data_IF_473934788355
#
_entry.id   IF_473934788355
#
_cell.length_a   1.000
_cell.length_b   1.000
_cell.length_c   1.000
_cell.angle_alpha   90.00
_cell.angle_beta   90.00
_cell.angle_gamma   90.00
#
_symmetry.space_group_name_H-M   'P 1'
#
loop_
_entity.id
_entity.type
_entity.pdbx_description
1 polymer ?
#
# COMPACT_ATOMS: atom_id res chain seq x y z
N UNK A 1 -30.89 -8.07 9.81
CA UNK A 1 -29.70 -7.81 9.55
C UNK A 1 -29.35 -8.81 9.63
N UNK A 2 -28.98 -9.78 8.37
CA UNK A 2 -28.53 -10.82 8.32
C UNK A 2 -26.81 -11.22 8.06
N UNK A 3 -26.65 -11.95 8.64
CA UNK A 3 -25.57 -12.68 8.77
C UNK A 3 -24.19 -12.81 7.76
N UNK A 4 -23.56 -11.26 8.31
CA UNK A 4 -22.19 -11.38 7.99
C UNK A 4 -21.58 -13.22 7.83
N UNK A 5 -21.39 -14.20 6.72
CA UNK A 5 -21.41 -15.48 5.80
C UNK A 5 -20.26 -15.54 6.10
N UNK A 6 -19.49 -15.78 7.69
CA UNK A 6 -18.12 -16.60 7.81
C UNK A 6 -17.86 -17.57 7.30
N UNK A 7 -17.77 -17.87 5.96
CA UNK A 7 -17.03 -18.54 4.77
C UNK A 7 -16.49 -17.59 3.67
N UNK A 8 -15.91 -17.13 3.84
CA UNK A 8 -15.57 -15.86 2.89
C UNK A 8 -14.39 -16.75 2.28
N UNK A 9 -13.86 -16.90 1.23
CA UNK A 9 -12.72 -18.01 0.74
C UNK A 9 -11.64 -17.00 0.52
N UNK A 10 -10.17 -17.33 0.78
CA UNK A 10 -9.35 -16.63 0.70
C UNK A 10 -8.75 -15.43 -0.24
N UNK A 11 -9.51 -15.49 -1.76
CA UNK A 11 -9.87 -14.55 -2.85
C UNK A 11 -10.73 -13.38 -2.56
N UNK A 12 -11.52 -13.88 -2.03
CA UNK A 12 -12.64 -13.05 -1.70
C UNK A 12 -12.51 -12.32 -0.32
N UNK A 13 -12.15 -12.54 0.43
CA UNK A 13 -10.96 -12.05 1.52
C UNK A 13 -9.75 -10.76 1.62
N UNK A 14 -8.96 -11.73 0.43
CA UNK A 14 -8.03 -10.98 -0.05
C UNK A 14 -8.88 -9.36 -0.99
N UNK A 15 -9.65 -9.85 -2.01
CA UNK A 15 -10.04 -9.00 -2.31
C UNK A 15 -9.83 -7.27 -1.61
N UNK A 16 -11.45 -7.70 -0.63
CA UNK A 16 -11.92 -6.55 0.13
C UNK A 16 -10.93 -6.32 1.22
N UNK A 17 -10.02 -6.49 1.25
CA UNK A 17 -9.32 -6.05 2.10
C UNK A 17 -7.79 -4.90 1.27
N UNK A 18 -7.74 -5.71 0.05
CA UNK A 18 -6.71 -4.76 -1.42
C UNK A 18 -7.78 -3.91 -1.30
N UNK A 19 -9.10 -3.86 -1.37
CA UNK A 19 -9.76 -2.79 -2.04
C UNK A 19 -9.95 -1.55 -0.89
N UNK A 20 -10.52 -1.96 -0.03
CA UNK A 20 -10.27 -1.12 1.33
C UNK A 20 -9.32 -0.11 1.88
N UNK A 21 -7.88 -1.27 1.75
CA UNK A 21 -6.44 -0.67 2.16
C UNK A 21 -6.30 0.45 0.77
N UNK A 22 -6.43 -0.03 -0.71
CA UNK A 22 -5.87 0.91 -2.00
C UNK A 22 -7.00 2.24 -1.50
N UNK A 23 -8.70 2.14 -1.50
CA UNK A 23 -8.93 2.93 -1.19
C UNK A 23 -8.73 3.92 0.16
N UNK A 24 -8.26 3.90 1.29
CA UNK A 24 -7.87 4.18 1.96
C UNK A 24 -6.45 4.64 1.90
N UNK A 25 -5.80 4.16 1.03
CA UNK A 25 -4.31 4.78 0.11
C UNK A 25 -4.90 6.04 -0.24
N UNK A 26 -5.59 5.86 -0.91
CA UNK A 26 -6.01 6.96 -1.95
C UNK A 26 -6.69 8.27 -1.25
N UNK A 27 -7.40 8.01 -0.20
CA UNK A 27 -7.79 9.17 0.60
C UNK A 27 -6.82 9.37 1.69
N UNK A 28 -5.66 8.82 1.56
CA UNK A 28 -4.64 9.47 2.59
C UNK A 28 -4.01 10.24 1.68
N UNK A 29 -3.25 9.52 0.92
CA UNK A 29 -2.08 10.44 -0.01
C UNK A 29 -2.81 11.07 -1.20
N UNK A 30 -3.86 11.89 -1.33
CA UNK A 30 -4.65 12.51 -2.22
C UNK A 30 -4.34 12.62 -3.67
N UNK A 31 -2.80 12.66 -4.24
CA UNK A 31 -2.48 13.04 -5.13
C UNK A 31 -2.05 11.88 -5.69
N UNK A 32 -1.58 10.70 -5.21
CA UNK A 32 -0.53 10.01 -5.91
C UNK A 32 -1.18 8.24 -6.10
N UNK A 33 -2.38 8.44 -6.55
CA UNK A 33 -3.15 7.70 -7.29
C UNK A 33 -2.40 6.20 -8.34
N UNK A 34 -1.57 7.16 -8.74
CA UNK A 34 -1.22 6.20 -10.32
C UNK A 34 0.17 5.60 -9.51
N UNK A 35 0.77 6.28 -8.35
CA UNK A 35 2.38 5.29 -8.39
C UNK A 35 1.51 4.86 -6.78
N UNK A 36 1.16 4.60 -6.20
CA UNK A 36 0.30 3.80 -5.57
C UNK A 36 -0.08 2.25 -5.83
N UNK A 37 -1.02 2.45 -7.57
CA UNK A 37 -1.55 1.45 -7.68
C UNK A 37 -0.47 0.70 -8.19
N UNK A 38 0.67 1.84 -8.98
CA UNK A 38 2.54 0.52 -9.29
C UNK A 38 2.57 -0.16 -8.21
N UNK A 39 2.67 0.58 -7.04
CA UNK A 39 3.23 0.08 -5.68
C UNK A 39 3.75 -1.61 -5.95
N UNK A 40 4.87 -1.94 -5.69
CA UNK A 40 5.16 -3.37 -6.40
C UNK A 40 5.34 -4.23 -4.91
N UNK A 41 5.28 -5.37 -4.63
CA UNK A 41 5.94 -6.26 -3.61
C UNK A 41 7.23 -5.64 -2.65
N UNK A 42 8.02 -5.58 -4.25
CA UNK A 42 9.64 -4.90 -3.64
C UNK A 42 9.37 -3.66 -2.62
N UNK A 43 8.59 -2.74 -3.18
CA UNK A 43 8.57 -1.52 -2.39
C UNK A 43 7.62 -1.82 -0.95
N UNK A 44 6.93 -2.89 -0.75
CA UNK A 44 6.65 -2.88 0.85
C UNK A 44 7.83 -3.54 1.74
N UNK A 45 8.80 -4.04 1.26
CA UNK A 45 10.19 -4.22 1.89
C UNK A 45 11.16 -3.07 2.07
N UNK A 46 10.87 -1.86 1.56
CA UNK A 46 11.35 -0.70 1.72
C UNK A 46 11.02 0.02 2.40
N UNK A 47 9.95 0.15 3.02
CA UNK A 47 8.78 0.61 4.15
C UNK A 47 9.84 1.49 5.39
N UNK A 48 9.54 2.47 5.69
CA UNK A 48 10.71 3.19 6.61
C UNK A 48 9.97 3.51 7.49
N UNK A 49 10.14 3.64 8.79
CA UNK A 49 9.04 4.45 10.20
C UNK A 49 9.96 5.67 10.89
N UNK A 50 9.54 6.80 10.67
CA UNK A 50 10.17 8.09 10.81
C UNK A 50 11.67 8.14 10.52
N UNK A 51 12.34 9.66 10.92
CA UNK A 51 13.71 9.65 10.49
C UNK A 51 13.57 10.70 9.55
N UNK A 52 14.47 11.91 9.94
CA UNK A 52 14.96 12.95 8.61
C UNK A 52 15.14 12.66 7.20
N UNK A 53 15.17 11.32 7.09
CA UNK A 53 16.04 11.41 5.73
C UNK A 53 15.01 11.13 4.41
N UNK A 54 14.05 11.81 4.35
CA UNK A 54 13.20 11.72 3.58
C UNK A 54 14.13 13.54 2.53
N UNK A 55 13.59 13.03 1.31
CA UNK A 55 13.90 14.11 0.22
C UNK A 55 12.97 15.58 0.72
N UNK A 56 12.99 16.39 1.84
CA UNK A 56 12.20 17.38 2.06
C UNK A 56 12.00 17.86 0.91
N UNK A 57 12.36 18.24 -0.11
CA UNK A 57 12.05 19.28 -1.00
C UNK A 57 10.98 18.82 -1.84
N UNK A 58 9.88 20.15 -1.14
CA UNK A 58 8.59 19.98 -2.08
C UNK A 58 7.42 19.51 -0.92
N UNK A 59 8.01 19.16 0.25
CA UNK A 59 6.84 19.13 0.94
C UNK A 59 6.68 20.26 1.87
N UNK A 60 4.98 20.34 2.31
CA UNK A 60 4.85 21.09 2.83
C UNK A 60 5.42 20.87 4.72
N UNK A 61 5.41 21.95 5.60
CA UNK A 61 5.67 21.56 7.02
C UNK A 61 5.04 20.55 7.43
N UNK A 62 3.76 19.95 7.22
CA UNK A 62 2.82 19.37 8.15
C UNK A 62 3.53 17.53 7.17
N UNK A 63 3.16 17.86 5.85
CA UNK A 63 4.16 16.83 5.37
C UNK A 63 5.01 15.94 5.80
N UNK A 64 6.15 17.13 6.19
CA UNK A 64 7.72 16.90 6.72
C UNK A 64 7.59 16.43 8.12
N UNK A 65 6.81 17.09 9.24
CA UNK A 65 6.26 16.61 10.51
C UNK A 65 5.69 15.31 10.53
N UNK A 66 4.88 15.00 9.47
CA UNK A 66 4.20 13.54 9.22
C UNK A 66 5.30 12.04 9.04
N UNK A 67 5.90 12.63 8.24
CA UNK A 67 7.14 11.57 7.73
C UNK A 67 8.01 11.08 8.91
N UNK A 68 8.17 11.63 9.29
CA UNK A 68 8.46 11.34 11.57
C UNK A 68 8.17 10.27 12.17
N UNK A 69 6.57 10.19 12.27
CA UNK A 69 5.63 9.42 12.64
C UNK A 69 5.18 8.57 12.21
N UNK A 70 4.88 8.50 11.01
CA UNK A 70 4.53 7.41 10.04
C UNK A 70 5.42 6.57 9.05
N UNK A 71 4.70 5.63 8.75
CA UNK A 71 5.19 4.85 7.59
C UNK A 71 5.10 5.52 6.73
N UNK A 72 6.57 5.03 5.98
CA UNK A 72 6.28 5.65 4.46
C UNK A 72 7.17 4.65 3.61
N UNK A 73 7.11 4.36 1.91
CA UNK A 73 7.09 4.01 1.36
C UNK A 73 8.02 5.19 0.06
N UNK A 74 9.15 5.39 -0.41
CA UNK A 74 9.45 5.87 -1.44
C UNK A 74 9.91 5.63 -2.73
N UNK A 75 8.93 6.49 -3.58
CA UNK A 75 8.56 5.86 -5.19
C UNK A 75 8.48 7.36 -5.82
N UNK A 76 8.83 6.70 -7.19
CA UNK A 76 9.67 7.48 -8.41
C UNK A 76 7.94 8.08 -9.05
N UNK A 77 7.65 9.14 -8.40
CA UNK A 77 6.54 10.55 -9.23
C UNK A 77 6.64 10.78 -10.47
N UNK A 78 5.87 11.74 -11.31
CA UNK A 78 5.66 12.49 -12.33
C UNK A 78 7.34 13.00 -12.02
N UNK A 79 7.85 13.09 -13.41
CA UNK A 79 9.20 14.14 -13.83
C UNK A 79 10.44 13.61 -13.29
N UNK A 80 10.16 12.34 -12.16
CA UNK A 80 11.55 11.32 -11.59
C UNK A 80 11.72 11.75 -10.08
N UNK A 81 10.78 12.43 -9.68
CA UNK A 81 10.84 13.06 -8.40
C UNK A 81 10.52 11.97 -7.79
N UNK A 82 11.17 11.77 -6.34
CA UNK A 82 11.23 10.60 -5.39
C UNK A 82 10.05 11.79 -4.71
N UNK A 83 8.96 10.69 -4.09
CA UNK A 83 7.59 10.78 -3.01
C UNK A 83 7.67 10.05 -1.92
N UNK A 84 7.42 10.35 -0.71
CA UNK A 84 6.66 9.53 0.00
C UNK A 84 5.38 8.92 0.45
N UNK A 85 5.33 7.64 0.01
CA UNK A 85 3.86 7.61 0.20
C UNK A 85 3.58 7.43 1.65
N UNK A 86 3.00 7.94 2.46
CA UNK A 86 2.73 7.62 3.84
C UNK A 86 1.24 6.49 4.53
N UNK A 87 1.74 6.26 5.41
CA UNK A 87 0.91 4.93 6.17
C UNK A 87 0.80 5.09 8.05
N UNK A 88 -0.34 4.82 7.63
CA UNK A 88 -0.46 4.62 9.46
C UNK A 88 -0.12 3.05 9.75
N UNK A 89 0.04 3.04 11.13
CA UNK A 89 0.04 1.58 11.74
C UNK A 89 -0.84 0.60 11.12
N UNK A 90 -2.36 0.89 11.02
CA UNK A 90 -3.13 0.17 10.42
C UNK A 90 -2.79 -0.32 9.03
N UNK A 91 -2.38 0.42 7.97
CA UNK A 91 -2.19 0.63 6.43
C UNK A 91 -1.00 -0.19 6.16
N UNK A 92 0.21 -0.32 7.50
CA UNK A 92 1.46 -1.28 7.20
C UNK A 92 0.74 -2.71 7.66
N UNK A 93 0.11 -2.53 8.60
CA UNK A 93 -0.99 -4.23 9.34
C UNK A 93 -1.50 -4.66 7.95
N UNK A 94 -2.54 -3.95 7.41
CA UNK A 94 -2.72 -4.71 6.16
C UNK A 94 -2.09 -4.73 4.82
N UNK A 95 -1.21 -3.99 4.83
CA UNK A 95 -0.07 -4.01 3.41
C UNK A 95 0.66 -5.43 3.79
N UNK A 96 1.22 -5.49 4.82
CA UNK A 96 1.84 -7.14 5.99
C UNK A 96 1.18 -8.01 5.58
N UNK A 97 -0.80 -7.69 6.05
CA UNK A 97 -1.37 -9.02 5.41
C UNK A 97 -1.49 -9.83 4.34
N UNK A 98 -1.99 -8.76 3.42
CA UNK A 98 -1.79 -8.40 2.31
C UNK A 98 -0.12 -9.64 1.46
N UNK A 99 0.54 -9.16 2.09
CA UNK A 99 2.04 -9.79 1.74
C UNK A 99 2.11 -11.12 1.62
N UNK A 100 1.91 -11.19 2.75
CA UNK A 100 1.75 -12.87 3.47
C UNK A 100 0.72 -13.69 3.11
N UNK A 101 -0.59 -13.14 2.48
CA UNK A 101 -1.64 -13.76 2.13
C UNK A 101 -2.11 -14.20 0.62
N UNK A 102 -0.64 -13.71 -0.47
CA UNK A 102 -0.91 -13.88 -1.71
C UNK A 102 -1.00 -14.85 -1.69
N UNK A 103 -0.42 -16.18 -1.66
CA UNK A 103 0.08 -17.47 -2.07
C UNK A 103 -1.32 -18.02 -2.08
N UNK A 104 -2.07 -17.99 -0.90
CA UNK A 104 -3.31 -18.34 -0.40
C UNK A 104 -4.48 -17.71 -0.98
N UNK A 105 -4.58 -16.63 -1.54
CA UNK A 105 -5.41 -16.05 -2.21
C UNK A 105 -5.38 -16.12 -4.19
N UNK A 106 -4.37 -16.76 -4.54
CA UNK A 106 -4.36 -17.36 -6.02
C UNK A 106 -3.39 -16.23 -6.43
N UNK A 107 -3.00 -16.03 -5.67
CA UNK A 107 -1.68 -14.31 -6.86
C UNK A 107 -0.59 -15.08 -7.36
N UNK A 108 -0.50 -15.36 -8.43
CA UNK A 108 0.55 -15.72 -9.28
C UNK A 108 2.06 -15.05 -8.73
N UNK A 109 2.72 -15.95 -8.68
CA UNK A 109 4.34 -15.71 -8.32
C UNK A 109 4.96 -14.43 -8.74
N UNK A 110 5.01 -14.65 -10.11
CA UNK A 110 5.34 -13.49 -10.55
C UNK A 110 4.95 -12.34 -10.56
N UNK A 111 3.59 -12.20 -10.52
CA UNK A 111 2.67 -10.91 -10.37
C UNK A 111 3.30 -10.34 -9.31
N UNK A 112 3.88 -9.48 -9.47
CA UNK A 112 4.54 -8.26 -8.59
C UNK A 112 3.58 -7.18 -7.84
N UNK A 113 2.39 -6.87 -8.31
CA UNK A 113 1.71 -5.95 -7.89
C UNK A 113 1.50 -5.95 -6.95
N UNK A 114 1.30 -5.17 -5.71
CA UNK A 114 0.93 -5.16 -3.94
C UNK A 114 -0.51 -5.34 -3.92
N UNK A 115 -1.35 -4.99 -5.55
CA UNK A 115 -2.57 -4.77 -5.26
C UNK A 115 -2.77 -6.08 -5.86
N UNK A 116 -2.40 -6.72 -6.38
CA UNK A 116 -2.86 -7.57 -7.34
C UNK A 116 -4.49 -8.07 -7.23
N UNK A 117 -4.93 -8.65 -8.66
CA UNK A 117 -6.13 -9.30 -8.55
C UNK A 117 -5.95 -10.84 -8.66
N UNK A 118 -6.78 -11.48 -8.12
CA UNK A 118 -6.48 -13.43 -7.89
C UNK A 118 -6.98 -13.46 -9.45
N UNK A 119 -5.82 -14.30 -10.12
CA UNK A 119 -5.95 -14.85 -11.55
C UNK A 119 -5.79 -14.15 -12.79
N UNK A 120 -5.27 -12.96 -12.28
CA UNK A 120 -5.14 -12.49 -13.19
C UNK A 120 -3.29 -11.97 -14.07
N UNK A 121 -3.26 -12.28 -14.41
CA UNK A 121 -1.70 -12.22 -15.11
C UNK A 121 -1.53 -10.67 -15.54
N UNK A 122 0.06 -10.97 -15.13
CA UNK A 122 0.54 -9.08 -15.14
C UNK A 122 0.78 -8.49 -16.39
#
# INVERSE_FOLDING_TARGET
>A
MEALKSDQSPEHAWKNLAEVTLASFIVFNRKRLGEVAKMTTSDLTKCTKGGNGVALGGLSKLEQELCKVLWRVEIIGKKGRTVPVLMTNKFKDAMDLLHQSRSKAGILEDNNCAFAMPHSCS
#
